data_IF_784854382377
#
_entry.id   IF_784854382377
#
_cell.length_a   1.000
_cell.length_b   1.000
_cell.length_c   1.000
_cell.angle_alpha   90.00
_cell.angle_beta   90.00
_cell.angle_gamma   90.00
#
_symmetry.space_group_name_H-M   'P 1'
#
loop_
_entity.id
_entity.type
_entity.pdbx_description
1 polymer ?
#
# COMPACT_ATOMS: atom_id res chain seq x y z
N UNK A 1 -8.80 34.48 41.12
CA UNK A 1 -9.62 34.01 40.50
C UNK A 1 -9.89 35.09 38.79
N UNK A 2 -9.82 36.06 38.74
CA UNK A 2 -10.27 37.04 37.72
C UNK A 2 -9.12 37.23 36.75
N UNK A 3 -7.56 37.06 36.84
CA UNK A 3 -6.81 36.93 36.20
C UNK A 3 -6.73 35.61 35.33
N UNK A 4 -6.74 34.72 36.12
CA UNK A 4 -7.26 33.27 35.30
C UNK A 4 -8.24 33.08 34.44
N UNK A 5 -9.61 33.79 34.95
CA UNK A 5 -10.49 33.98 33.52
C UNK A 5 -9.94 35.08 32.34
N UNK A 6 -9.41 35.96 32.63
CA UNK A 6 -9.23 36.78 31.71
C UNK A 6 -7.96 36.06 30.40
N UNK A 7 -7.10 35.34 31.14
CA UNK A 7 -6.28 34.80 30.54
C UNK A 7 -6.59 33.41 29.71
N UNK A 8 -7.50 33.35 29.91
CA UNK A 8 -8.19 31.36 29.53
C UNK A 8 -8.92 32.19 28.17
N UNK A 9 -9.96 33.49 28.50
CA UNK A 9 -10.72 34.14 27.45
C UNK A 9 -9.29 34.73 26.43
N UNK A 10 -8.15 35.44 26.72
CA UNK A 10 -7.52 35.61 25.63
C UNK A 10 -6.86 34.57 24.81
N UNK A 11 -6.90 33.12 25.26
CA UNK A 11 -6.04 31.69 24.78
C UNK A 11 -7.45 31.95 23.82
N UNK A 12 -8.26 31.47 24.37
CA UNK A 12 -9.76 31.41 23.21
C UNK A 12 -9.73 32.09 22.24
N UNK A 13 -9.73 33.74 22.28
CA UNK A 13 -9.54 34.22 21.51
C UNK A 13 -8.70 34.23 20.23
N UNK A 14 -7.15 33.94 20.87
CA UNK A 14 -6.46 33.62 19.84
C UNK A 14 -6.58 32.32 18.98
N UNK A 15 -7.31 31.20 19.35
CA UNK A 15 -7.58 29.75 19.11
C UNK A 15 -9.05 29.93 18.10
N UNK A 16 -9.43 31.50 17.40
CA UNK A 16 -10.41 31.28 16.38
C UNK A 16 -10.08 31.11 15.43
N UNK A 17 -10.19 29.66 14.74
CA UNK A 17 -9.28 29.93 13.49
C UNK A 17 -10.03 31.29 12.79
N UNK A 18 -8.83 32.04 12.04
CA UNK A 18 -9.18 32.92 11.13
C UNK A 18 -10.20 31.87 9.75
N UNK A 19 -11.25 32.16 9.93
CA UNK A 19 -12.67 31.33 8.55
C UNK A 19 -11.76 32.04 7.49
N UNK A 20 -10.89 31.94 7.01
CA UNK A 20 -10.78 31.81 5.79
C UNK A 20 -11.40 31.24 4.73
N UNK A 21 -12.52 31.85 4.18
CA UNK A 21 -13.12 31.63 3.39
C UNK A 21 -12.23 29.85 2.26
N UNK A 22 -12.55 28.66 2.11
CA UNK A 22 -11.55 28.30 1.43
C UNK A 22 -11.50 28.87 -0.22
N UNK A 23 -10.19 28.89 -1.05
CA UNK A 23 -10.02 29.41 -1.64
C UNK A 23 -10.92 29.22 -2.41
N UNK A 24 -12.17 30.05 -3.37
CA UNK A 24 -13.04 29.41 -4.10
C UNK A 24 -12.41 28.88 -5.09
N UNK A 25 -12.96 27.20 -5.72
CA UNK A 25 -12.38 26.58 -6.22
C UNK A 25 -12.67 27.35 -7.91
N UNK A 26 -12.06 27.69 -8.96
CA UNK A 26 -12.11 27.66 -10.38
C UNK A 26 -11.78 26.37 -10.87
N UNK A 27 -12.71 26.88 -12.42
CA UNK A 27 -12.50 26.13 -13.26
C UNK A 27 -10.84 25.21 -13.79
N UNK A 28 -10.03 26.18 -14.32
CA UNK A 28 -8.44 25.59 -14.42
C UNK A 28 -7.82 24.65 -12.62
N UNK A 29 -8.07 25.10 -11.55
CA UNK A 29 -7.74 24.50 -10.54
C UNK A 29 -8.15 22.76 -10.23
N UNK A 30 -9.82 22.52 -11.02
CA UNK A 30 -9.97 21.00 -10.94
C UNK A 30 -9.90 20.68 -12.52
N UNK A 31 -9.59 21.36 -13.66
CA UNK A 31 -9.48 20.47 -14.85
C UNK A 31 -8.23 19.50 -15.13
N UNK A 32 -6.90 20.74 -13.76
CA UNK A 32 -5.59 20.08 -14.25
C UNK A 32 -5.49 18.80 -13.29
N UNK A 33 -6.65 18.08 -12.29
CA UNK A 33 -6.80 17.24 -10.76
C UNK A 33 -7.94 16.20 -11.81
N UNK A 34 -8.56 16.39 -12.63
CA UNK A 34 -9.14 15.45 -13.22
C UNK A 34 -8.76 15.29 -14.34
N UNK A 35 -9.51 13.93 -14.89
CA UNK A 35 -9.34 12.79 -16.18
C UNK A 35 -10.30 13.16 -17.14
N UNK A 36 -10.56 13.46 -18.26
CA UNK A 36 -11.48 12.59 -18.96
C UNK A 36 -11.77 11.33 -18.73
N UNK A 37 -12.91 11.13 -18.46
CA UNK A 37 -13.49 9.27 -18.08
C UNK A 37 -13.52 8.42 -19.41
N UNK A 38 -13.52 9.12 -21.06
CA UNK A 38 -13.46 8.37 -22.38
C UNK A 38 -12.27 9.08 -23.17
N UNK A 39 -10.98 9.66 -22.62
CA UNK A 39 -10.35 10.18 -23.54
C UNK A 39 -9.05 9.73 -22.86
N UNK A 40 -9.08 9.60 -21.65
CA UNK A 40 -7.73 8.61 -20.69
C UNK A 40 -6.73 10.15 -20.70
N UNK A 41 -6.93 11.24 -21.13
CA UNK A 41 -5.72 12.50 -20.96
C UNK A 41 -7.21 13.50 -19.88
N UNK A 42 -5.72 14.23 -19.46
CA UNK A 42 -6.54 15.51 -18.34
C UNK A 42 -7.22 15.92 -18.85
N UNK A 43 -8.35 16.46 -18.38
CA UNK A 43 -9.57 17.49 -18.66
C UNK A 43 -9.28 18.84 -19.67
N UNK A 44 -8.06 19.23 -18.51
CA UNK A 44 -7.20 20.80 -19.43
C UNK A 44 -6.58 20.50 -20.46
N UNK A 45 -6.36 19.54 -21.35
CA UNK A 45 -6.10 19.23 -22.84
C UNK A 45 -7.19 18.40 -23.50
N UNK A 46 -8.21 17.94 -23.15
CA UNK A 46 -9.01 17.28 -23.72
C UNK A 46 -9.98 18.35 -24.54
N UNK A 47 -10.40 18.50 -25.60
CA UNK A 47 -11.67 19.38 -26.19
C UNK A 47 -12.80 18.04 -27.15
N UNK A 48 -13.11 16.91 -26.61
CA UNK A 48 -14.24 15.97 -26.85
C UNK A 48 -15.19 16.95 -26.14
N UNK A 49 -16.15 16.08 -26.93
CA UNK A 49 -17.83 17.01 -26.26
C UNK A 49 -17.79 16.18 -24.79
N UNK A 50 -17.12 15.17 -24.68
CA UNK A 50 -17.38 14.56 -23.02
C UNK A 50 -16.96 15.34 -22.18
N UNK A 51 -15.56 16.05 -23.03
CA UNK A 51 -14.76 16.75 -21.65
C UNK A 51 -15.95 18.18 -22.07
N UNK A 52 -16.03 18.75 -22.81
CA UNK A 52 -17.13 19.97 -22.72
C UNK A 52 -18.54 20.17 -21.47
N UNK A 53 -18.90 18.16 -21.55
CA UNK A 53 -19.91 18.22 -20.60
C UNK A 53 -19.76 17.85 -19.26
N UNK A 54 -18.07 17.46 -18.96
CA UNK A 54 -17.81 17.72 -17.60
C UNK A 54 -17.45 19.11 -16.75
N UNK A 55 -17.00 19.81 -17.79
CA UNK A 55 -16.71 21.00 -17.85
C UNK A 55 -18.05 22.16 -17.17
N UNK A 56 -18.89 21.39 -17.79
CA UNK A 56 -20.49 22.34 -17.70
C UNK A 56 -20.89 21.89 -16.31
N UNK A 57 -20.90 20.84 -16.07
CA UNK A 57 -20.88 20.09 -15.02
C UNK A 57 -20.44 20.70 -13.53
N UNK A 58 -18.57 21.16 -13.87
CA UNK A 58 -17.69 21.70 -13.25
C UNK A 58 -18.26 23.17 -12.97
N UNK A 59 -18.63 24.02 -13.71
CA UNK A 59 -19.00 25.14 -13.38
C UNK A 59 -20.16 24.86 -13.08
N UNK A 60 -21.22 24.47 -12.98
CA UNK A 60 -22.59 24.21 -12.74
C UNK A 60 -22.07 24.37 -10.24
N UNK A 61 -21.09 23.16 -10.04
CA UNK A 61 -21.12 23.02 -8.99
C UNK A 61 -19.89 24.06 -8.33
N UNK A 62 -18.97 25.11 -9.19
CA UNK A 62 -18.59 25.84 -8.68
C UNK A 62 -19.51 27.28 -8.37
N UNK A 63 -20.52 27.19 -9.73
CA UNK A 63 -21.64 28.07 -9.35
C UNK A 63 -22.21 28.26 -8.05
N UNK A 64 -22.67 26.53 -7.34
CA UNK A 64 -23.51 26.28 -6.31
C UNK A 64 -22.78 26.61 -5.38
N UNK A 65 -21.41 27.15 -5.44
CA UNK A 65 -20.42 27.65 -4.37
C UNK A 65 -19.63 26.16 -3.50
N UNK A 66 -19.58 25.20 -3.88
CA UNK A 66 -19.20 24.39 -3.58
C UNK A 66 -17.69 24.60 -3.80
N UNK A 67 -16.93 23.86 -2.79
CA UNK A 67 -15.16 24.13 -2.93
C UNK A 67 -15.05 22.37 -3.35
N UNK A 68 -13.42 22.73 -3.74
CA UNK A 68 -12.65 21.71 -4.74
C UNK A 68 -12.99 20.33 -4.07
N UNK A 69 -13.44 20.10 -2.83
CA UNK A 69 -12.95 18.86 -2.41
C UNK A 69 -14.33 18.03 -2.85
N UNK A 70 -15.75 18.92 -2.93
CA UNK A 70 -17.25 18.77 -2.77
C UNK A 70 -17.27 18.52 -4.28
N UNK A 71 -16.72 18.92 -5.22
CA UNK A 71 -16.63 19.28 -6.46
C UNK A 71 -16.01 17.54 -6.62
N UNK A 72 -14.82 17.54 -6.53
CA UNK A 72 -14.33 16.07 -6.97
C UNK A 72 -15.28 14.96 -6.42
N UNK A 73 -15.65 14.78 -5.36
CA UNK A 73 -16.64 14.08 -4.51
C UNK A 73 -17.69 14.22 -5.54
N UNK A 74 -18.43 14.86 -5.62
CA UNK A 74 -19.22 14.94 -6.81
C UNK A 74 -19.29 14.03 -8.43
N UNK A 75 -17.91 15.09 -9.01
CA UNK A 75 -17.28 14.02 -9.95
C UNK A 75 -17.18 12.70 -9.81
N UNK A 76 -16.84 12.50 -8.44
CA UNK A 76 -16.97 10.81 -8.59
C UNK A 76 -17.87 10.00 -8.16
N UNK A 77 -19.01 10.50 -7.65
CA UNK A 77 -20.41 9.91 -7.50
C UNK A 77 -20.90 9.64 -8.38
N UNK A 78 -21.19 11.50 -10.04
CA UNK A 78 -21.86 11.03 -11.32
C UNK A 78 -20.50 10.60 -12.18
N UNK A 79 -19.50 9.92 -12.35
CA UNK A 79 -18.25 9.53 -13.93
C UNK A 79 -17.47 8.63 -12.81
N UNK A 80 -17.60 8.05 -11.42
CA UNK A 80 -16.89 6.84 -10.92
C UNK A 80 -15.46 7.88 -10.59
N UNK A 81 -14.31 6.61 -9.77
CA UNK A 81 -13.20 7.11 -9.70
C UNK A 81 -11.83 7.26 -10.44
N UNK A 82 -12.33 6.99 -11.86
CA UNK A 82 -12.00 7.06 -12.63
C UNK A 82 -12.12 8.28 -13.21
N UNK A 83 -12.48 9.48 -12.83
CA UNK A 83 -12.49 10.69 -13.47
C UNK A 83 -11.34 11.46 -12.54
N UNK A 84 -10.92 11.52 -11.32
CA UNK A 84 -9.61 11.93 -10.76
C UNK A 84 -8.43 11.39 -11.08
N UNK A 85 -7.68 12.43 -11.38
CA UNK A 85 -6.52 11.94 -11.54
C UNK A 85 -5.42 10.95 -10.47
N UNK A 86 -5.47 11.40 -9.67
CA UNK A 86 -5.09 10.61 -8.23
C UNK A 86 -6.05 10.11 -7.57
N UNK A 87 -6.52 8.22 -8.04
CA UNK A 87 -7.79 7.55 -6.96
C UNK A 87 -7.94 7.70 -5.55
N UNK A 88 -8.22 8.25 -5.13
CA UNK A 88 -8.84 8.05 -3.93
C UNK A 88 -8.14 6.81 -3.15
N UNK A 89 -6.87 6.50 -2.32
CA UNK A 89 -6.60 5.33 -1.98
C UNK A 89 -7.14 5.28 -0.45
N UNK A 90 -8.73 4.83 -0.33
CA UNK A 90 -8.99 5.03 1.06
C UNK A 90 -9.57 3.76 1.33
N UNK A 91 -9.94 2.66 0.15
CA UNK A 91 -10.85 1.79 0.70
C UNK A 91 -10.17 0.34 0.17
N UNK A 92 -9.48 0.48 -1.50
CA UNK A 92 -9.03 -0.78 -1.93
C UNK A 92 -7.90 -1.21 -1.81
N UNK A 93 -7.03 -0.45 -1.16
CA UNK A 93 -5.39 -0.62 -0.90
C UNK A 93 -5.01 -1.15 -0.09
N UNK A 94 -5.72 -1.50 1.01
CA UNK A 94 -5.37 -1.68 2.39
C UNK A 94 -5.51 -3.92 1.80
N UNK A 95 -6.80 -4.30 1.42
CA UNK A 95 -7.15 -5.82 0.97
C UNK A 95 -6.00 -6.12 0.31
N UNK A 96 -5.52 -5.32 -0.81
CA UNK A 96 -4.20 -5.30 -1.73
C UNK A 96 -3.10 -5.43 -1.28
N UNK A 97 -2.79 -4.72 -0.01
CA UNK A 97 -1.60 -5.24 0.93
C UNK A 97 -1.44 -6.11 1.78
N UNK A 98 -2.91 -6.73 2.25
CA UNK A 98 -3.05 -7.42 3.43
C UNK A 98 -2.54 -9.06 2.71
N UNK A 99 -3.43 -8.84 1.44
CA UNK A 99 -3.11 -10.17 1.05
C UNK A 99 -1.78 -10.98 1.23
N UNK A 100 -0.66 -10.08 0.32
CA UNK A 100 0.18 -10.60 -0.19
C UNK A 100 1.28 -10.75 1.39
N UNK A 101 0.79 -10.18 2.80
CA UNK A 101 1.49 -10.82 4.39
C UNK A 101 0.77 -11.56 4.39
N UNK A 102 -0.59 -12.17 4.21
CA UNK A 102 -1.33 -13.22 4.75
C UNK A 102 -0.71 -14.51 3.96
N UNK A 103 -0.59 -14.34 2.67
CA UNK A 103 0.23 -15.24 2.00
C UNK A 103 1.62 -15.79 2.49
N UNK A 104 2.66 -14.55 2.54
CA UNK A 104 3.74 -15.04 3.33
C UNK A 104 3.90 -15.38 4.71
N UNK A 105 2.99 -15.09 5.07
CA UNK A 105 2.76 -16.01 6.59
C UNK A 105 2.14 -17.15 6.63
N UNK A 106 1.32 -17.13 5.79
CA UNK A 106 0.78 -18.93 5.58
C UNK A 106 2.39 -19.62 5.32
N UNK A 107 2.59 -19.14 4.14
CA UNK A 107 3.28 -20.04 3.71
C UNK A 107 4.87 -20.07 4.87
N UNK A 108 5.50 -19.46 5.66
CA UNK A 108 6.38 -19.50 6.79
C UNK A 108 5.97 -20.36 7.61
N UNK A 109 4.62 -20.33 7.91
CA UNK A 109 3.76 -21.37 8.64
C UNK A 109 3.78 -22.86 8.68
N UNK A 110 3.47 -22.95 7.19
CA UNK A 110 3.29 -24.33 6.50
C UNK A 110 5.06 -25.14 6.55
N UNK A 111 6.29 -24.03 6.04
CA UNK A 111 7.46 -24.63 5.70
C UNK A 111 8.10 -25.00 7.17
N UNK A 112 7.51 -23.75 8.24
CA UNK A 112 7.80 -24.76 9.42
C UNK A 112 7.07 -25.63 9.82
N UNK A 113 6.07 -26.09 10.19
CA UNK A 113 5.44 -26.91 10.48
C UNK A 113 5.99 -28.19 10.00
N UNK A 114 6.06 -28.57 8.28
CA UNK A 114 6.78 -29.14 7.45
C UNK A 114 8.30 -30.07 7.79
N UNK A 115 8.71 -28.54 8.03
CA UNK A 115 10.24 -28.95 8.66
C UNK A 115 10.16 -29.65 10.00
N UNK A 116 9.05 -29.57 11.17
CA UNK A 116 8.97 -30.00 12.78
C UNK A 116 8.65 -30.91 11.97
N UNK A 117 8.22 -31.33 11.70
CA UNK A 117 7.71 -32.59 11.30
C UNK A 117 8.50 -33.89 10.49
N UNK A 118 8.97 -33.35 9.19
CA UNK A 118 10.31 -34.12 9.08
C UNK A 118 11.44 -34.74 9.56
N UNK A 119 11.82 -33.07 11.08
CA UNK A 119 12.71 -34.13 12.04
C UNK A 119 12.35 -34.87 13.08
N UNK A 120 11.03 -34.65 12.93
CA UNK A 120 10.29 -35.90 14.23
C UNK A 120 10.29 -37.05 13.58
N UNK A 121 10.00 -37.09 12.18
CA UNK A 121 10.51 -38.49 11.78
C UNK A 121 12.05 -38.80 11.72
N UNK A 122 12.99 -37.76 11.18
CA UNK A 122 14.04 -38.43 11.10
C UNK A 122 14.73 -38.53 12.40
N UNK A 123 14.56 -38.04 13.41
CA UNK A 123 14.61 -38.98 15.27
C UNK A 123 14.75 -40.05 15.70
N UNK A 124 14.34 -41.08 14.55
CA UNK A 124 14.37 -42.60 14.96
C UNK A 124 15.30 -43.39 14.34
N UNK A 125 16.24 -43.21 13.15
CA UNK A 125 17.13 -43.39 12.82
C UNK A 125 18.54 -43.66 13.68
N UNK A 126 18.43 -44.97 14.41
CA UNK A 126 19.47 -45.05 15.26
C UNK A 126 20.87 -45.02 14.41
N UNK A 127 21.46 -43.76 14.91
CA UNK A 127 23.06 -43.62 14.18
C UNK A 127 23.80 -44.99 14.83
N UNK A 128 24.02 -46.16 14.07
CA UNK A 128 24.76 -47.22 14.42
C UNK A 128 25.90 -46.87 13.97
N UNK A 129 26.59 -46.57 14.97
CA UNK A 129 28.39 -46.07 14.78
C UNK A 129 28.77 -47.63 14.14
N UNK A 130 28.86 -47.25 12.71
CA UNK A 130 29.25 -48.02 12.21
C UNK A 130 30.89 -47.83 11.86
N UNK A 131 31.39 -48.43 13.28
CA UNK A 131 32.79 -48.26 12.84
C UNK A 131 32.98 -48.91 12.02
N UNK A 132 33.65 -48.33 10.70
CA UNK A 132 34.03 -48.83 9.52
C UNK A 132 35.00 -50.63 10.01
N UNK A 133 34.61 -51.67 9.68
CA UNK A 133 35.45 -53.13 9.19
C UNK A 133 36.50 -52.46 9.40
N UNK A 134 37.49 -52.80 10.35
CA UNK A 134 38.56 -52.96 10.37
C UNK A 134 39.39 -52.73 9.10
N UNK A 135 40.39 -51.92 8.84
CA UNK A 135 40.78 -51.73 7.43
C UNK A 135 40.81 -53.10 6.85
N UNK A 136 40.32 -53.19 5.53
CA UNK A 136 40.52 -54.72 4.75
C UNK A 136 42.33 -54.72 4.90
N UNK A 137 42.67 -56.11 5.16
CA UNK A 137 44.27 -55.97 4.87
C UNK A 137 44.73 -55.47 3.32
N UNK A 138 43.81 -55.75 2.55
CA UNK A 138 43.83 -55.11 1.36
C UNK A 138 44.54 -53.59 1.28
N UNK A 139 43.57 -52.64 1.75
CA UNK A 139 43.54 -51.58 1.81
C UNK A 139 44.83 -50.69 2.72
N UNK A 140 45.14 -51.41 3.44
CA UNK A 140 46.36 -51.46 4.25
C UNK A 140 47.45 -51.41 3.63
N UNK A 141 47.45 -52.56 2.68
CA UNK A 141 49.41 -52.76 2.21
C UNK A 141 49.04 -51.41 0.49
N UNK A 142 47.72 -50.83 0.29
CA UNK A 142 47.54 -49.88 -0.68
C UNK A 142 48.32 -48.60 -0.30
N UNK A 143 47.85 -48.53 1.41
CA UNK A 143 48.01 -46.77 2.21
C UNK A 143 49.59 -47.02 2.48
N UNK A 144 49.86 -48.34 2.95
CA UNK A 144 51.29 -48.72 2.98
C UNK A 144 52.09 -48.26 1.82
N UNK A 145 51.57 -48.80 0.74
CA UNK A 145 52.47 -48.40 -0.43
C UNK A 145 52.50 -46.96 -0.84
N UNK A 146 51.73 -46.05 -0.95
CA UNK A 146 51.41 -44.80 -1.02
C UNK A 146 52.52 -44.16 -0.23
N UNK A 147 52.22 -44.24 0.95
CA UNK A 147 53.33 -43.60 2.29
C UNK A 147 54.94 -44.04 2.10
N UNK A 148 54.97 -44.85 0.88
CA UNK A 148 56.37 -45.18 0.88
C UNK A 148 56.79 -44.51 -0.48
N UNK A 149 56.11 -44.00 -1.08
CA UNK A 149 56.46 -43.33 -2.49
C UNK A 149 56.92 -41.60 -2.45
#
# INVERSE_FOLDING_TARGET
MRAVLVAFALLLALAAPALAAPPRASLPDIEDEVMCVECGTVLAVSSSPVANQERTFIREQIAAGKDKAQIKAALVDEYGEQILAEPKASGFNATLWIVPIVIVLLAAVGIGVALRRWRATAGDTPIETHLPPELSAEDAQRLDAELSR
#
